data_IF_838638833284
#
_entry.id   IF_838638833284
#
_cell.length_a   1.000
_cell.length_b   1.000
_cell.length_c   1.000
_cell.angle_alpha   90.00
_cell.angle_beta   90.00
_cell.angle_gamma   90.00
#
_symmetry.space_group_name_H-M   'P 1'
#
loop_
_entity.id
_entity.type
_entity.pdbx_description
1 polymer ?
#
# COMPACT_ATOMS: atom_id res chain seq x y z
N UNK A 1 -21.63 -23.28 44.30
CA UNK A 1 -21.53 -22.89 43.14
C UNK A 1 -19.95 -23.86 42.72
N UNK A 2 -20.04 -24.45 41.26
CA UNK A 2 -18.78 -24.22 41.06
C UNK A 2 -17.49 -23.20 40.34
N UNK A 3 -16.69 -22.74 40.44
CA UNK A 3 -15.30 -22.27 39.85
C UNK A 3 -15.74 -22.18 38.71
N UNK A 4 -15.77 -20.67 38.09
CA UNK A 4 -16.30 -20.08 36.97
C UNK A 4 -17.55 -20.02 36.78
N UNK A 5 -18.74 -20.09 37.53
CA UNK A 5 -20.16 -20.06 37.30
C UNK A 5 -19.99 -18.06 37.42
N UNK A 6 -19.47 -17.57 37.82
CA UNK A 6 -19.40 -16.09 37.49
C UNK A 6 -19.16 -15.71 36.29
N UNK A 7 -18.61 -16.70 35.67
CA UNK A 7 -18.88 -16.21 33.58
C UNK A 7 -20.02 -15.77 33.51
N UNK A 8 -21.37 -16.78 33.90
CA UNK A 8 -22.15 -17.14 33.49
C UNK A 8 -23.52 -16.00 34.73
N UNK A 9 -23.10 -16.12 35.73
CA UNK A 9 -23.82 -15.03 36.83
C UNK A 9 -23.65 -13.65 36.79
N UNK A 10 -22.24 -13.28 36.08
CA UNK A 10 -22.57 -12.11 35.62
C UNK A 10 -21.78 -11.69 34.25
N UNK A 11 -22.27 -11.59 32.95
CA UNK A 11 -22.52 -11.76 32.03
C UNK A 11 -21.48 -10.23 31.20
N UNK A 12 -20.13 -10.05 31.27
CA UNK A 12 -19.35 -8.77 30.77
C UNK A 12 -20.02 -8.33 29.03
N UNK A 13 -20.09 -9.60 28.27
CA UNK A 13 -20.49 -9.14 27.15
C UNK A 13 -21.97 -8.91 26.78
N UNK A 14 -22.38 -7.50 25.89
CA UNK A 14 -24.07 -7.71 25.98
C UNK A 14 -24.58 -8.98 25.42
N UNK A 15 -23.67 -9.75 23.83
CA UNK A 15 -24.88 -10.51 24.16
C UNK A 15 -24.93 -11.77 24.67
N UNK A 16 -23.98 -11.87 25.13
CA UNK A 16 -24.48 -13.14 26.64
C UNK A 16 -25.28 -12.61 27.65
N UNK A 17 -25.04 -11.55 27.95
CA UNK A 17 -26.30 -10.58 28.78
C UNK A 17 -27.84 -10.99 28.40
N UNK A 18 -27.74 -10.95 27.17
CA UNK A 18 -28.79 -10.67 26.58
C UNK A 18 -29.52 -12.34 26.66
N UNK A 19 -28.42 -13.48 26.01
CA UNK A 19 -28.70 -14.88 25.87
C UNK A 19 -29.11 -15.63 27.68
N UNK A 20 -27.87 -14.86 28.73
CA UNK A 20 -28.51 -15.55 30.04
C UNK A 20 -29.56 -15.18 30.87
N UNK A 21 -30.11 -13.37 30.53
CA UNK A 21 -31.55 -13.03 30.72
C UNK A 21 -32.72 -13.78 29.98
N UNK A 22 -32.36 -13.90 28.93
CA UNK A 22 -33.91 -15.07 28.10
C UNK A 22 -33.37 -16.73 28.71
N UNK A 23 -32.63 -16.70 29.04
CA UNK A 23 -31.94 -18.36 29.78
C UNK A 23 -32.99 -18.11 31.13
N UNK A 24 -32.61 -17.56 32.01
CA UNK A 24 -33.35 -17.23 32.99
C UNK A 24 -35.17 -16.72 32.59
N UNK A 25 -35.15 -16.10 32.04
CA UNK A 25 -36.59 -16.34 31.83
C UNK A 25 -37.68 -17.12 31.57
N UNK A 26 -36.78 -17.80 30.61
CA UNK A 26 -37.82 -19.01 30.03
C UNK A 26 -37.29 -20.63 30.46
N UNK A 27 -36.40 -20.79 30.69
CA UNK A 27 -35.81 -22.17 31.61
C UNK A 27 -35.81 -21.83 32.96
N UNK A 28 -35.64 -20.97 33.72
CA UNK A 28 -35.52 -20.62 35.16
C UNK A 28 -36.98 -20.41 35.31
N UNK A 29 -37.50 -20.24 34.65
CA UNK A 29 -39.25 -19.57 34.83
C UNK A 29 -39.17 -18.32 35.88
N UNK A 30 -38.20 -17.79 35.67
CA UNK A 30 -37.46 -16.08 36.64
C UNK A 30 -38.81 -15.54 36.07
N UNK A 31 -39.22 -14.49 36.97
CA UNK A 31 -40.51 -13.09 36.25
C UNK A 31 -39.58 -11.99 35.98
N UNK A 32 -39.71 -11.54 34.99
CA UNK A 32 -39.34 -10.34 33.88
C UNK A 32 -38.82 -8.97 35.18
N UNK A 33 -39.60 -8.91 35.88
CA UNK A 33 -39.00 -8.16 37.01
C UNK A 33 -37.41 -8.97 37.83
N UNK A 34 -37.32 -10.17 38.53
CA UNK A 34 -36.52 -10.40 38.80
C UNK A 34 -35.08 -10.56 37.73
N UNK A 35 -35.55 -11.06 36.58
CA UNK A 35 -34.74 -11.13 35.47
C UNK A 35 -33.87 -9.90 35.24
N UNK A 36 -34.85 -8.52 35.19
CA UNK A 36 -34.18 -7.20 34.85
C UNK A 36 -33.29 -6.94 35.95
N UNK A 37 -33.63 -7.39 37.25
CA UNK A 37 -32.93 -6.46 38.62
C UNK A 37 -31.39 -7.70 38.61
N UNK A 38 -31.91 -8.86 37.65
CA UNK A 38 -30.08 -9.90 38.12
C UNK A 38 -29.28 -9.16 36.55
N UNK A 39 -29.67 -9.09 35.58
CA UNK A 39 -29.47 -8.50 34.57
C UNK A 39 -29.12 -7.47 33.72
N UNK A 40 -29.29 -6.09 34.80
CA UNK A 40 -29.37 -4.50 34.91
C UNK A 40 -31.01 -4.43 33.44
N UNK A 41 -31.95 -5.37 32.56
CA UNK A 41 -32.88 -4.67 32.25
C UNK A 41 -33.96 -4.37 33.12
N UNK A 42 -34.82 -3.53 32.36
CA UNK A 42 -35.88 -3.33 32.85
C UNK A 42 -37.20 -4.07 32.51
N UNK A 43 -38.19 -4.84 33.08
CA UNK A 43 -39.06 -5.55 33.10
C UNK A 43 -39.89 -5.52 31.62
N UNK A 44 -40.16 -4.37 31.24
CA UNK A 44 -40.81 -4.23 29.43
C UNK A 44 -39.18 -5.12 28.88
N UNK A 45 -37.96 -4.41 29.06
CA UNK A 45 -37.00 -4.95 27.60
C UNK A 45 -37.24 -6.66 27.69
N UNK A 46 -37.22 -7.03 28.92
CA UNK A 46 -37.18 -8.52 29.16
C UNK A 46 -38.22 -9.35 27.97
N UNK A 47 -39.27 -8.48 28.43
CA UNK A 47 -40.77 -9.09 27.43
C UNK A 47 -40.81 -8.74 25.76
N UNK A 48 -40.11 -7.34 25.52
CA UNK A 48 -39.24 -7.21 24.15
C UNK A 48 -38.61 -8.29 23.66
N UNK A 49 -37.58 -8.48 24.53
CA UNK A 49 -36.30 -9.78 24.17
C UNK A 49 -37.21 -10.61 24.32
N UNK A 50 -38.11 -11.47 24.50
CA UNK A 50 -38.94 -12.69 25.15
C UNK A 50 -39.45 -12.90 23.33
N UNK A 51 -40.45 -11.61 23.17
CA UNK A 51 -41.17 -11.45 22.09
C UNK A 51 -40.47 -11.34 20.49
N UNK A 52 -38.87 -11.01 20.69
CA UNK A 52 -38.39 -11.07 19.84
C UNK A 52 -37.61 -12.57 19.72
N UNK A 53 -37.50 -13.22 20.78
CA UNK A 53 -36.70 -14.93 20.40
C UNK A 53 -38.06 -15.91 19.90
N UNK A 54 -39.42 -15.61 20.48
CA UNK A 54 -40.38 -16.22 20.04
C UNK A 54 -40.78 -15.89 18.87
N UNK A 55 -40.49 -14.67 18.14
CA UNK A 55 -40.53 -13.95 16.82
C UNK A 55 -39.14 -15.03 15.83
N UNK A 56 -38.33 -15.74 16.19
CA UNK A 56 -37.45 -16.41 15.85
C UNK A 56 -36.03 -15.66 15.58
N UNK A 57 -35.48 -14.80 16.27
CA UNK A 57 -34.10 -13.89 16.30
C UNK A 57 -33.63 -14.44 17.34
N UNK A 58 -32.62 -15.62 17.09
CA UNK A 58 -31.82 -16.46 17.82
C UNK A 58 -30.81 -16.22 17.85
N UNK A 59 -30.21 -15.43 17.05
CA UNK A 59 -28.65 -15.33 16.63
C UNK A 59 -28.13 -14.07 17.99
N UNK A 60 -28.02 -14.89 18.74
CA UNK A 60 -27.21 -13.79 20.04
C UNK A 60 -25.70 -13.42 19.48
N UNK A 61 -25.10 -14.61 19.36
CA UNK A 61 -23.87 -14.55 19.25
C UNK A 61 -23.45 -14.33 17.54
N UNK A 62 -24.17 -13.24 17.06
CA UNK A 62 -23.48 -12.94 15.64
C UNK A 62 -21.92 -12.27 15.62
N UNK A 63 -21.09 -12.34 15.70
CA UNK A 63 -19.66 -11.62 15.27
C UNK A 63 -20.40 -10.94 14.47
N UNK A 64 -20.59 -9.09 15.37
CA UNK A 64 -20.66 -7.79 14.35
C UNK A 64 -20.32 -7.97 12.95
N UNK A 65 -20.45 -7.91 11.88
CA UNK A 65 -20.18 -7.66 10.67
C UNK A 65 -19.68 -5.96 11.00
N UNK A 66 -18.30 -6.12 10.99
CA UNK A 66 -17.70 -4.65 11.05
C UNK A 66 -18.77 -3.65 9.76
N UNK A 67 -19.16 -2.46 10.09
CA UNK A 67 -20.19 -1.67 9.88
C UNK A 67 -19.53 -1.00 8.24
N UNK A 68 -19.89 -0.76 7.10
CA UNK A 68 -19.56 -0.45 6.07
C UNK A 68 -18.22 0.44 6.45
N UNK A 69 -17.29 -0.40 5.80
CA UNK A 69 -15.13 0.11 5.65
C UNK A 69 -15.77 0.90 4.87
N UNK A 70 -15.68 1.99 5.39
CA UNK A 70 -15.39 3.69 4.40
C UNK A 70 -16.79 3.69 3.85
N UNK A 71 -16.98 4.65 3.54
CA UNK A 71 -18.23 5.69 2.72
C UNK A 71 -17.92 5.27 1.47
N UNK A 72 -19.86 4.50 1.33
CA UNK A 72 -20.04 4.26 -0.21
C UNK A 72 -19.48 5.04 -1.66
N UNK A 73 -19.86 6.26 -1.47
CA UNK A 73 -19.36 7.83 -1.80
C UNK A 73 -18.13 7.57 -2.49
N UNK A 74 -17.05 6.89 -1.39
CA UNK A 74 -15.18 7.80 -1.42
C UNK A 74 -15.39 6.99 -3.27
N UNK A 75 -15.68 6.05 -3.54
CA UNK A 75 -15.17 5.27 -4.38
C UNK A 75 -15.35 6.08 -5.94
N UNK A 76 -16.80 6.75 -5.96
CA UNK A 76 -17.06 7.61 -7.16
C UNK A 76 -16.67 8.68 -7.11
N UNK A 77 -16.29 9.37 -6.32
CA UNK A 77 -15.63 10.88 -6.12
C UNK A 77 -14.11 10.72 -6.23
N UNK A 78 -13.82 9.65 -5.71
CA UNK A 78 -12.22 9.68 -5.54
C UNK A 78 -11.04 10.46 -6.41
N UNK A 79 -11.17 9.94 -7.51
CA UNK A 79 -10.79 10.59 -9.04
C UNK A 79 -10.57 11.63 -9.09
N UNK A 80 -12.05 12.53 -8.82
CA UNK A 80 -12.50 13.77 -9.03
C UNK A 80 -11.39 14.70 -7.85
N UNK A 81 -11.69 13.89 -6.72
CA UNK A 81 -10.77 14.63 -5.44
C UNK A 81 -9.57 14.91 -5.48
N UNK A 82 -8.90 13.98 -5.98
CA UNK A 82 -7.70 13.83 -6.20
C UNK A 82 -7.59 14.86 -7.47
N UNK A 83 -7.47 15.09 -8.18
CA UNK A 83 -7.52 15.72 -9.28
C UNK A 83 -7.36 17.33 -9.17
N UNK A 84 -8.69 17.41 -7.73
CA UNK A 84 -8.80 18.91 -7.50
C UNK A 84 -8.09 19.38 -6.31
N UNK A 85 -7.20 18.21 -5.65
CA UNK A 85 -6.12 18.29 -4.68
C UNK A 85 -5.04 18.97 -5.74
N UNK A 86 -4.85 18.20 -6.45
CA UNK A 86 -3.36 18.35 -7.66
C UNK A 86 -3.17 19.65 -8.21
N UNK A 87 -4.50 20.70 -7.81
CA UNK A 87 -4.55 22.13 -8.00
C UNK A 87 -4.37 22.59 -6.83
N UNK A 88 -4.15 22.22 -5.56
CA UNK A 88 -3.75 22.69 -4.63
C UNK A 88 -5.23 23.18 -3.90
N UNK A 89 -6.30 22.65 -4.15
CA UNK A 89 -7.73 22.98 -3.71
C UNK A 89 -7.88 22.55 -2.00
N UNK A 90 -8.20 23.26 -0.94
CA UNK A 90 -8.41 23.13 0.28
C UNK A 90 -9.81 21.77 0.59
N UNK A 91 -9.70 21.20 1.13
CA UNK A 91 -10.70 20.20 1.53
C UNK A 91 -12.23 21.10 1.67
N UNK A 92 -12.05 21.62 1.91
CA UNK A 92 -13.76 22.52 1.89
C UNK A 92 -13.76 22.80 0.15
N UNK A 93 -12.92 23.76 -0.20
CA UNK A 93 -13.29 23.71 -1.76
C UNK A 93 -13.72 22.78 -2.59
N UNK A 94 -12.66 21.29 -2.04
CA UNK A 94 -12.75 20.38 -2.59
C UNK A 94 -14.39 19.54 -2.69
N UNK A 95 -15.07 19.97 -1.54
CA UNK A 95 -16.00 19.12 -1.41
C UNK A 95 -17.73 20.05 -1.57
N UNK A 96 -17.27 21.47 -1.63
CA UNK A 96 -18.02 22.55 -2.62
C UNK A 96 -18.32 22.27 -4.11
N UNK A 97 -16.94 22.40 -4.90
CA UNK A 97 -16.87 21.63 -6.00
C UNK A 97 -17.28 20.07 -6.48
N UNK A 98 -17.40 19.52 -5.50
CA UNK A 98 -17.61 18.08 -6.18
C UNK A 98 -18.94 17.84 -5.82
N UNK A 99 -19.73 18.26 -4.76
CA UNK A 99 -20.99 18.73 -4.42
C UNK A 99 -22.16 19.33 -5.56
N UNK A 100 -21.15 20.72 -6.08
CA UNK A 100 -21.61 21.32 -7.20
C UNK A 100 -22.19 20.11 -8.22
N UNK A 101 -20.85 19.62 -8.57
CA UNK A 101 -20.63 18.66 -9.66
C UNK A 101 -22.26 17.87 -9.78
N UNK A 102 -22.70 17.60 -8.60
CA UNK A 102 -23.97 16.74 -8.59
C UNK A 102 -23.63 15.47 -7.60
N UNK A 103 -22.47 15.51 -6.91
CA UNK A 103 -21.96 13.86 -6.18
C UNK A 103 -21.80 14.62 -4.65
N UNK A 104 -22.76 14.82 -3.94
CA UNK A 104 -22.41 15.91 -2.47
C UNK A 104 -21.69 14.86 -1.49
N UNK A 105 -20.88 15.26 -1.04
CA UNK A 105 -19.72 14.82 -0.29
C UNK A 105 -19.04 15.89 1.06
N UNK A 106 -19.14 14.96 1.96
CA UNK A 106 -18.56 16.06 2.98
C UNK A 106 -17.02 16.58 2.96
N UNK A 107 -16.52 17.38 4.07
CA UNK A 107 -15.26 17.80 3.89
C UNK A 107 -14.48 16.64 4.39
N UNK A 108 -15.20 15.75 5.68
CA UNK A 108 -14.62 14.57 6.40
C UNK A 108 -14.69 13.47 5.19
N UNK A 109 -15.05 13.38 4.33
CA UNK A 109 -14.98 12.39 3.22
C UNK A 109 -14.05 12.53 2.55
N UNK A 110 -14.15 14.07 2.18
CA UNK A 110 -12.63 14.51 0.85
C UNK A 110 -11.26 14.07 1.76
N UNK A 111 -11.13 14.64 3.61
CA UNK A 111 -10.26 14.64 4.14
C UNK A 111 -9.67 13.02 3.69
N UNK A 112 -10.67 11.95 4.18
CA UNK A 112 -10.84 10.79 4.63
C UNK A 112 -9.99 9.90 3.42
N UNK A 113 -10.51 10.39 2.24
CA UNK A 113 -9.89 10.19 0.95
C UNK A 113 -8.75 10.79 0.18
N UNK A 114 -8.01 11.69 0.93
CA UNK A 114 -6.84 12.59 0.54
C UNK A 114 -5.79 11.58 1.42
N UNK A 115 -6.06 11.61 2.72
CA UNK A 115 -5.48 10.84 3.61
C UNK A 115 -5.29 8.75 3.70
N UNK A 116 -6.12 8.71 2.59
CA UNK A 116 -5.79 7.31 2.55
C UNK A 116 -4.95 7.27 1.40
N UNK A 117 -4.97 8.52 0.38
CA UNK A 117 -3.90 8.31 -0.38
C UNK A 117 -2.44 9.25 -0.19
N UNK A 118 -2.70 9.59 1.03
CA UNK A 118 -1.24 9.76 1.70
C UNK A 118 -1.32 10.60 1.20
N UNK A 119 -2.24 12.42 0.96
CA UNK A 119 -1.94 13.32 0.93
C UNK A 119 -1.45 14.43 1.96
N UNK A 120 -0.89 14.96 2.14
CA UNK A 120 -0.44 15.71 3.19
C UNK A 120 -1.32 17.02 3.34
N UNK A 121 -1.07 17.72 4.77
CA UNK A 121 -2.18 18.66 4.76
C UNK A 121 -1.63 20.06 3.74
N UNK A 122 -2.36 20.87 3.53
CA UNK A 122 -1.66 22.07 3.17
C UNK A 122 -1.19 22.64 3.80
N UNK A 123 0.08 23.60 3.65
CA UNK A 123 0.17 24.85 4.45
C UNK A 123 -1.00 25.72 4.36
N UNK A 124 -0.87 26.60 5.84
CA UNK A 124 -1.63 27.52 5.91
C UNK A 124 -1.31 28.44 4.64
N UNK A 125 -1.97 28.98 3.88
CA UNK A 125 -2.38 30.33 2.92
C UNK A 125 -2.45 31.34 3.76
N UNK A 126 -1.42 32.53 3.80
CA UNK A 126 -1.05 33.73 4.16
C UNK A 126 -2.64 34.18 3.33
N UNK A 127 -2.22 35.80 4.11
CA UNK A 127 -3.25 36.80 3.49
C UNK A 127 -3.48 37.19 2.31
N UNK A 128 -3.91 36.68 1.52
CA UNK A 128 -3.63 37.29 -0.02
C UNK A 128 -4.06 35.95 -0.88
N UNK A 129 -4.28 34.68 -0.89
CA UNK A 129 -4.41 33.81 -1.61
C UNK A 129 -3.41 32.96 -1.73
N UNK A 130 -3.39 31.56 -2.37
CA UNK A 130 -1.96 31.32 -3.45
C UNK A 130 -1.36 32.58 -4.14
N UNK A 131 -0.36 32.51 -4.37
CA UNK A 131 0.56 32.53 -5.66
C UNK A 131 -0.33 32.59 -6.42
N UNK A 132 -0.36 33.59 -8.06
CA UNK A 132 -0.16 32.74 -9.35
C UNK A 132 0.74 31.69 -9.85
N UNK A 133 0.27 30.68 -9.67
CA UNK A 133 1.21 29.43 -10.32
C UNK A 133 2.19 29.88 -11.27
N UNK A 134 3.26 30.38 -11.29
CA UNK A 134 3.86 30.32 -12.15
C UNK A 134 4.26 28.88 -13.40
N UNK A 135 3.98 28.92 -14.43
CA UNK A 135 4.12 27.88 -15.09
C UNK A 135 5.12 27.06 -15.15
N UNK A 136 4.43 25.81 -14.31
CA UNK A 136 5.82 24.79 -13.93
C UNK A 136 6.82 24.34 -14.75
N UNK A 137 8.01 24.69 -13.91
CA UNK A 137 8.97 24.33 -15.18
C UNK A 137 9.49 23.06 -15.93
N UNK A 138 9.64 22.91 -16.63
CA UNK A 138 9.49 22.07 -17.99
C UNK A 138 11.06 20.86 -17.06
N UNK A 139 10.33 19.88 -16.84
CA UNK A 139 11.96 19.18 -16.62
C UNK A 139 12.84 18.77 -17.58
N UNK A 140 14.07 18.90 -17.56
CA UNK A 140 15.27 18.83 -18.54
C UNK A 140 16.26 18.70 -18.08
N UNK A 141 17.60 18.07 -18.97
CA UNK A 141 18.75 18.00 -17.93
C UNK A 141 19.57 19.42 -18.13
N UNK A 142 20.18 19.52 -16.74
CA UNK A 142 20.69 20.82 -16.87
C UNK A 142 22.03 20.55 -17.57
N UNK A 143 22.47 22.00 -18.45
CA UNK A 143 23.40 21.83 -19.48
C UNK A 143 24.29 22.86 -18.74
N UNK A 144 24.97 23.73 -18.13
CA UNK A 144 25.52 23.93 -17.35
C UNK A 144 25.20 23.86 -15.79
N UNK A 145 26.41 22.99 -15.36
CA UNK A 145 25.87 22.99 -13.58
C UNK A 145 26.34 24.46 -12.67
N UNK A 146 25.66 24.92 -12.01
CA UNK A 146 25.29 26.38 -11.14
C UNK A 146 26.44 26.32 -10.20
N UNK A 147 27.41 26.51 -10.58
CA UNK A 147 28.45 26.99 -9.48
C UNK A 147 28.11 28.50 -8.74
N UNK A 148 28.05 28.11 -7.64
CA UNK A 148 28.01 29.30 -6.77
C UNK A 148 26.88 29.62 -6.08
N UNK A 149 25.43 28.75 -6.93
CA UNK A 149 24.48 29.31 -6.51
C UNK A 149 23.80 28.55 -5.57
N UNK A 150 22.75 28.89 -4.77
CA UNK A 150 22.00 28.54 -3.65
C UNK A 150 21.01 28.23 -3.94
N UNK A 151 20.10 26.78 -3.78
CA UNK A 151 19.48 26.32 -4.32
C UNK A 151 18.58 25.86 -2.71
N UNK A 152 17.00 26.45 -2.72
CA UNK A 152 15.81 25.85 -1.62
C UNK A 152 15.19 24.12 -2.08
N UNK A 153 16.22 23.20 -0.80
CA UNK A 153 15.57 22.45 -1.16
C UNK A 153 14.74 21.31 0.06
N UNK A 154 13.49 21.08 0.18
CA UNK A 154 12.55 20.99 1.13
C UNK A 154 13.10 19.31 1.24
N UNK A 155 13.50 18.38 0.55
CA UNK A 155 14.13 17.40 0.66
C UNK A 155 15.57 16.97 0.70
N UNK A 156 16.35 17.90 1.25
CA UNK A 156 18.05 17.69 1.06
C UNK A 156 18.29 16.66 1.55
N UNK A 157 17.30 15.91 2.50
CA UNK A 157 17.70 14.69 3.38
C UNK A 157 18.08 13.68 1.89
N UNK A 158 17.39 13.19 1.23
CA UNK A 158 17.79 12.33 0.00
C UNK A 158 18.96 12.80 -1.06
N UNK A 159 19.26 13.52 -0.98
CA UNK A 159 20.68 13.83 -1.17
C UNK A 159 21.89 13.14 -0.94
N UNK A 160 21.57 12.13 0.19
CA UNK A 160 22.15 11.20 1.31
C UNK A 160 22.49 9.87 0.77
N UNK A 161 21.32 9.42 -0.17
CA UNK A 161 21.52 8.55 -1.15
C UNK A 161 22.14 8.52 -2.17
N UNK A 162 22.59 9.72 -2.91
CA UNK A 162 23.55 9.80 -3.87
C UNK A 162 24.86 8.93 -4.00
N UNK A 163 25.50 8.67 -2.42
CA UNK A 163 26.75 8.32 -2.80
C UNK A 163 26.45 6.76 -2.28
N UNK A 164 25.46 6.12 -1.95
CA UNK A 164 24.92 4.76 -1.85
C UNK A 164 24.62 4.17 -3.50
N UNK A 165 24.11 5.24 -4.86
CA UNK A 165 23.70 5.17 -5.90
C UNK A 165 25.03 5.52 -7.06
N UNK A 166 26.11 5.86 -6.84
CA UNK A 166 27.21 5.99 -6.99
C UNK A 166 27.55 4.53 -7.07
N UNK A 167 28.24 4.26 -5.79
CA UNK A 167 28.86 3.31 -4.87
C UNK A 167 28.11 1.32 -5.71
N UNK A 168 26.93 1.88 -6.24
CA UNK A 168 26.13 0.62 -6.49
C UNK A 168 26.18 0.61 -7.81
N UNK A 169 26.79 1.87 -8.60
CA UNK A 169 26.52 2.33 -10.25
C UNK A 169 25.44 2.14 -10.44
N UNK A 170 24.27 3.05 -9.98
CA UNK A 170 23.00 2.42 -10.53
C UNK A 170 22.59 3.33 -11.72
N UNK A 171 23.35 4.25 -12.35
CA UNK A 171 23.29 4.99 -13.68
C UNK A 171 23.68 3.85 -14.68
N UNK A 172 24.77 3.32 -15.17
CA UNK A 172 25.43 2.42 -15.67
C UNK A 172 24.21 1.22 -15.56
N UNK A 173 24.11 0.65 -14.66
CA UNK A 173 22.75 -0.68 -14.19
C UNK A 173 21.30 -0.40 -14.88
N UNK A 174 21.00 1.28 -15.09
CA UNK A 174 19.79 1.83 -15.65
C UNK A 174 19.84 1.59 -17.48
N UNK A 175 21.04 2.26 -17.44
CA UNK A 175 21.85 2.28 -19.20
C UNK A 175 22.09 0.41 -19.23
N UNK A 176 22.27 -0.16 -18.89
CA UNK A 176 22.81 -1.67 -19.36
C UNK A 176 21.01 -2.36 -19.44
N UNK A 177 20.58 -1.85 -18.49
CA UNK A 177 18.86 -2.51 -18.46
C UNK A 177 18.21 -2.10 -19.50
N UNK A 178 18.42 -1.29 -20.25
CA UNK A 178 17.55 -0.75 -21.53
C UNK A 178 16.54 0.00 -21.40
N UNK A 179 16.10 0.38 -20.11
CA UNK A 179 15.07 1.75 -19.75
C UNK A 179 14.70 2.72 -21.22
N UNK A 180 13.70 2.73 -21.01
CA UNK A 180 13.19 3.54 -22.35
C UNK A 180 13.50 5.02 -21.72
N UNK A 181 13.86 6.04 -22.68
CA UNK A 181 13.97 7.35 -22.52
C UNK A 181 13.27 8.07 -22.98
N UNK A 182 13.70 9.77 -23.69
CA UNK A 182 12.75 10.21 -24.24
C UNK A 182 13.96 11.47 -24.62
N UNK A 183 13.53 11.73 -26.05
CA UNK A 183 14.67 12.88 -26.48
C UNK A 183 14.89 14.13 -25.42
N UNK A 184 14.38 14.13 -24.36
CA UNK A 184 14.69 15.26 -23.19
C UNK A 184 15.34 14.99 -21.68
N UNK A 185 14.51 13.55 -21.52
CA UNK A 185 14.87 12.76 -20.33
C UNK A 185 15.33 11.48 -20.81
N UNK A 186 16.51 11.24 -19.88
CA UNK A 186 17.47 10.09 -19.92
C UNK A 186 16.57 9.10 -18.98
N UNK A 187 17.08 7.66 -19.86
CA UNK A 187 16.12 6.62 -18.75
C UNK A 187 16.41 6.70 -17.55
N UNK A 188 17.57 7.22 -16.51
CA UNK A 188 18.36 7.83 -15.44
C UNK A 188 17.15 8.31 -15.06
N UNK A 189 17.25 9.75 -15.63
CA UNK A 189 16.29 10.23 -15.05
C UNK A 189 14.52 10.35 -14.35
N UNK A 190 14.86 9.32 -15.58
CA UNK A 190 12.76 8.77 -15.19
C UNK A 190 12.87 8.43 -14.26
N UNK A 191 13.56 6.93 -14.28
CA UNK A 191 13.62 5.85 -12.98
C UNK A 191 14.17 6.68 -11.71
N UNK A 192 14.92 7.18 -11.54
CA UNK A 192 16.01 7.85 -10.50
C UNK A 192 15.03 8.92 -10.04
N UNK A 193 13.83 9.45 -10.94
CA UNK A 193 12.67 10.61 -10.41
C UNK A 193 11.86 9.62 -10.24
N UNK A 194 11.50 8.32 -9.82
CA UNK A 194 10.82 7.69 -9.54
C UNK A 194 11.30 7.14 -7.98
N UNK A 195 12.50 6.86 -8.35
CA UNK A 195 13.16 6.68 -6.32
C UNK A 195 13.27 7.44 -5.42
N UNK A 196 13.57 9.14 -6.14
CA UNK A 196 12.93 10.01 -5.28
C UNK A 196 11.58 10.12 -4.77
N UNK A 197 10.55 10.06 -5.71
CA UNK A 197 8.88 10.20 -5.19
C UNK A 197 8.88 9.10 -4.21
N UNK A 198 9.35 7.76 -4.14
CA UNK A 198 9.23 6.63 -2.99
C UNK A 198 9.89 6.77 -2.11
N UNK A 199 11.35 7.47 -2.07
CA UNK A 199 12.39 7.68 -1.02
C UNK A 199 11.83 9.10 -0.61
N UNK A 200 10.73 9.87 -0.77
CA UNK A 200 10.23 10.72 -0.07
C UNK A 200 9.37 10.40 0.65
N UNK A 201 8.68 9.05 0.73
CA UNK A 201 7.71 8.26 1.21
C UNK A 201 5.94 8.73 0.35
N UNK A 202 6.16 9.23 -1.06
CA UNK A 202 5.01 9.29 -1.35
C UNK A 202 4.63 7.99 -2.50
N UNK A 203 3.87 7.39 -1.69
CA UNK A 203 3.11 6.07 -1.98
C UNK A 203 2.78 5.90 -3.38
N UNK A 204 2.41 7.22 -4.43
CA UNK A 204 2.29 7.02 -6.20
C UNK A 204 3.05 7.34 -6.43
N UNK A 205 3.21 7.46 -7.98
CA UNK A 205 3.62 8.89 -8.69
C UNK A 205 3.00 9.77 -9.30
N UNK A 206 1.61 9.39 -9.28
CA UNK A 206 0.86 10.58 -8.97
C UNK A 206 0.90 11.57 -7.77
N UNK A 207 1.65 11.30 -6.71
CA UNK A 207 1.43 12.37 -5.87
C UNK A 207 3.08 13.23 -5.85
N UNK A 208 3.63 12.63 -7.10
CA UNK A 208 4.75 13.99 -7.39
C UNK A 208 4.63 15.11 -7.32
N UNK A 209 3.92 15.35 -7.53
CA UNK A 209 3.17 16.85 -7.53
C UNK A 209 3.81 17.77 -7.14
N UNK A 210 4.36 17.99 -5.96
CA UNK A 210 4.72 18.89 -4.79
C UNK A 210 6.22 18.85 -4.98
N UNK A 211 6.89 17.85 -5.65
CA UNK A 211 8.50 17.26 -6.19
C UNK A 211 8.71 18.33 -7.34
N UNK A 212 8.11 18.62 -7.59
CA UNK A 212 8.58 19.72 -9.20
C UNK A 212 8.33 20.88 -8.49
N UNK A 213 7.61 21.85 -7.67
CA UNK A 213 7.52 22.82 -7.06
C UNK A 213 9.15 23.06 -6.03
N UNK A 214 9.96 21.62 -5.83
CA UNK A 214 11.59 22.01 -5.28
C UNK A 214 12.19 21.68 -6.45
N UNK A 215 13.47 22.83 -6.48
CA UNK A 215 14.04 22.95 -7.73
C UNK A 215 15.47 22.42 -7.11
N UNK A 216 15.71 22.35 -5.70
CA UNK A 216 16.67 21.40 -5.26
C UNK A 216 16.95 20.14 -5.67
N UNK A 217 15.75 19.59 -5.57
CA UNK A 217 15.69 18.36 -5.86
C UNK A 217 15.73 17.68 -7.22
N UNK A 218 15.57 18.54 -8.14
CA UNK A 218 15.66 18.16 -9.66
C UNK A 218 17.36 17.80 -9.22
N UNK A 219 18.31 18.90 -8.86
CA UNK A 219 19.86 19.03 -8.93
C UNK A 219 20.46 17.25 -9.19
N UNK A 220 19.63 16.75 -7.69
CA UNK A 220 19.96 15.54 -7.50
C UNK A 220 19.95 14.56 -8.18
N UNK A 221 19.55 14.41 -9.54
CA UNK A 221 19.42 14.13 -10.62
C UNK A 221 19.90 14.57 -11.99
N UNK A 222 20.74 15.85 -12.07
CA UNK A 222 21.36 16.98 -12.77
C UNK A 222 20.41 17.04 -13.32
N UNK A 223 18.99 17.53 -12.74
CA UNK A 223 17.87 17.90 -13.90
C UNK A 223 17.48 19.59 -13.19
N UNK A 224 16.83 20.50 -13.67
CA UNK A 224 16.18 21.80 -13.90
C UNK A 224 15.38 21.71 -12.66
N UNK A 225 14.35 20.63 -12.88
CA UNK A 225 13.22 20.10 -11.87
C UNK A 225 13.18 18.79 -11.99
N UNK A 226 11.95 18.36 -11.04
CA UNK A 226 11.62 17.09 -10.93
C UNK A 226 10.80 16.81 -12.03
N UNK A 227 10.74 15.71 -13.26
CA UNK A 227 9.41 15.41 -13.74
C UNK A 227 8.31 15.36 -13.41
N UNK A 228 7.39 16.24 -14.36
CA UNK A 228 5.59 15.96 -13.75
C UNK A 228 4.71 14.71 -13.59
N UNK A 229 4.08 14.68 -12.83
CA UNK A 229 3.35 13.64 -12.28
C UNK A 229 2.98 12.39 -13.21
N UNK A 230 2.73 13.18 -14.44
CA UNK A 230 2.00 12.41 -15.78
C UNK A 230 2.93 12.08 -16.18
N UNK A 231 4.46 12.38 -16.60
CA UNK A 231 5.23 11.36 -16.85
C UNK A 231 5.43 10.17 -16.37
N UNK A 232 5.81 10.64 -14.66
CA UNK A 232 5.75 9.45 -13.87
C UNK A 232 5.02 8.57 -13.89
N UNK A 233 3.60 8.94 -13.90
CA UNK A 233 2.74 7.91 -14.07
C UNK A 233 2.27 7.08 -15.47
N UNK A 234 2.81 7.71 -16.49
CA UNK A 234 2.81 7.21 -17.66
C UNK A 234 4.09 6.33 -18.26
N UNK A 235 4.86 6.59 -17.10
CA UNK A 235 6.65 5.47 -17.49
C UNK A 235 6.71 4.25 -17.24
N UNK A 236 5.38 4.20 -16.69
CA UNK A 236 5.57 2.27 -16.18
C UNK A 236 5.11 1.97 -17.49
N UNK A 237 4.41 2.04 -18.19
CA UNK A 237 3.23 1.78 -19.42
C UNK A 237 4.20 1.44 -20.90
N UNK A 238 5.97 2.11 -20.37
CA UNK A 238 6.92 2.22 -21.72
C UNK A 238 7.83 1.18 -21.44
N UNK A 239 7.85 0.72 -20.17
CA UNK A 239 9.09 -0.19 -19.67
C UNK A 239 8.19 -1.67 -19.55
N UNK A 240 9.48 -2.24 -20.23
CA UNK A 240 9.41 -3.76 -20.07
C UNK A 240 9.38 -4.66 -18.88
N UNK A 241 9.22 -5.45 -18.87
CA UNK A 241 9.73 -6.76 -18.18
C UNK A 241 10.80 -7.10 -18.22
N UNK A 242 11.27 -7.33 -18.83
CA UNK A 242 13.10 -7.72 -20.05
C UNK A 242 14.23 -6.72 -18.94
N UNK A 243 13.39 -5.24 -19.37
CA UNK A 243 14.39 -4.19 -18.08
C UNK A 243 14.39 -4.40 -16.69
N UNK A 244 13.03 -4.67 -16.53
CA UNK A 244 13.23 -5.10 -14.42
C UNK A 244 13.85 -5.91 -14.41
N UNK A 245 13.96 -6.87 -15.23
CA UNK A 245 14.66 -8.40 -14.58
C UNK A 245 15.96 -8.19 -15.09
N UNK A 246 16.47 -7.39 -16.27
CA UNK A 246 17.98 -6.60 -16.14
C UNK A 246 18.56 -6.13 -15.13
N UNK A 247 17.63 -5.22 -14.67
CA UNK A 247 18.04 -4.52 -13.67
C UNK A 247 18.31 -4.67 -12.29
N UNK A 248 17.31 -5.92 -12.23
CA UNK A 248 16.89 -6.51 -10.48
C UNK A 248 18.00 -7.44 -10.66
N UNK A 249 18.72 -8.02 -11.80
CA UNK A 249 19.92 -9.04 -11.61
C UNK A 249 21.37 -8.46 -11.31
N UNK A 250 20.96 -6.90 -11.98
CA UNK A 250 23.22 -6.18 -12.36
C UNK A 250 22.89 -5.72 -11.03
N UNK A 251 21.36 -5.30 -10.33
CA UNK A 251 21.62 -4.72 -9.01
C UNK A 251 22.30 -5.92 -7.83
N UNK A 252 21.15 -6.94 -7.44
CA UNK A 252 21.99 -8.04 -6.92
C UNK A 252 23.06 -8.39 -7.10
N UNK A 253 23.66 -8.45 -8.08
CA UNK A 253 25.22 -8.94 -8.36
C UNK A 253 26.12 -7.94 -7.72
N UNK A 254 25.54 -6.80 -7.96
CA UNK A 254 26.42 -5.11 -7.36
C UNK A 254 26.24 -5.20 -5.78
N UNK A 255 25.01 -5.42 -5.45
CA UNK A 255 24.75 -5.60 -3.97
C UNK A 255 25.47 -6.49 -2.97
N UNK A 256 25.82 -7.94 -3.71
CA UNK A 256 26.79 -8.73 -3.83
C UNK A 256 27.98 -8.71 -3.56
N UNK A 257 28.34 -7.90 -4.50
CA UNK A 257 30.00 -7.18 -4.98
C UNK A 257 30.50 -6.13 -3.34
N UNK A 258 29.20 -5.30 -3.30
CA UNK A 258 29.60 -4.64 -2.35
C UNK A 258 29.45 -5.09 -0.90
N UNK A 259 28.86 -6.45 -0.28
CA UNK A 259 28.47 -7.20 0.45
C UNK A 259 27.44 -6.47 1.61
N UNK A 260 26.44 -6.17 0.96
CA UNK A 260 24.97 -6.00 1.09
C UNK A 260 23.91 -7.04 1.87
N UNK A 261 24.28 -8.25 1.00
CA UNK A 261 24.13 -9.86 1.17
C UNK A 261 24.74 -10.66 2.17
N UNK A 262 24.07 -11.58 3.28
CA UNK A 262 24.74 -11.90 3.90
C UNK A 262 25.78 -12.80 3.06
N UNK A 263 25.40 -13.49 2.02
CA UNK A 263 26.36 -14.60 1.28
C UNK A 263 25.74 -16.03 1.65
N UNK A 264 25.31 -15.80 2.86
CA UNK A 264 24.58 -17.93 3.59
C UNK A 264 23.54 -18.11 2.10
N UNK A 265 23.40 -17.50 1.19
CA UNK A 265 22.26 -17.77 -0.02
C UNK A 265 21.13 -18.38 0.63
N UNK A 266 20.36 -18.02 2.01
CA UNK A 266 19.30 -18.57 2.25
C UNK A 266 18.31 -17.42 2.37
N UNK A 267 17.02 -17.72 2.19
CA UNK A 267 15.55 -16.73 1.66
C UNK A 267 14.44 -16.98 2.00
N UNK A 268 14.09 -15.72 2.56
CA UNK A 268 12.57 -15.89 2.91
C UNK A 268 11.62 -15.29 2.20
N UNK A 269 10.91 -16.07 1.57
CA UNK A 269 10.01 -16.02 0.56
C UNK A 269 8.30 -15.46 1.00
N UNK A 270 7.42 -14.80 -0.18
CA UNK A 270 6.57 -14.68 0.10
C UNK A 270 6.00 -13.77 -0.95
N UNK A 271 4.14 -13.70 -0.71
CA UNK A 271 3.49 -13.36 -1.43
C UNK A 271 2.31 -12.51 -0.72
N UNK A 272 2.57 -11.00 -1.09
CA UNK A 272 1.73 -10.25 -0.84
C UNK A 272 0.62 -9.39 -2.29
N UNK A 273 -0.88 -9.19 -1.71
CA UNK A 273 -1.99 -8.82 -2.73
C UNK A 273 -1.56 -7.47 -2.03
N UNK A 274 -1.25 -6.44 -3.16
CA UNK A 274 -1.26 -5.02 -3.61
C UNK A 274 -2.77 -4.71 -4.51
N UNK A 275 -3.59 -4.10 -3.51
CA UNK A 275 -4.65 -3.71 -3.83
C UNK A 275 -3.82 -2.46 -5.47
N UNK A 276 -5.23 -2.71 -6.62
CA UNK A 276 -5.14 -2.43 -7.46
C UNK A 276 -6.10 -1.66 -8.21
N UNK A 277 -6.25 -0.34 -8.99
CA UNK A 277 -8.06 0.02 -9.51
C UNK A 277 -7.78 0.24 -10.86
N UNK A 278 -6.42 0.47 -11.27
CA UNK A 278 -5.99 0.20 -13.02
C UNK A 278 -6.87 -1.05 -13.07
N UNK A 279 -6.77 -0.95 -15.17
CA UNK A 279 -7.50 -2.14 -15.72
C UNK A 279 -6.63 -2.99 -16.68
N UNK A 280 -5.39 -2.05 -16.51
CA UNK A 280 -4.07 -2.64 -17.51
C UNK A 280 -3.44 -3.54 -17.26
N UNK A 281 -3.47 -4.33 -16.10
CA UNK A 281 -3.07 -5.47 -15.57
C UNK A 281 -3.42 -6.89 -14.93
N UNK A 282 -3.34 -8.01 -15.47
CA UNK A 282 -4.45 -8.91 -14.88
C UNK A 282 -4.23 -8.80 -13.38
N UNK A 283 -6.08 -8.45 -12.85
CA UNK A 283 -6.53 -8.43 -11.59
C UNK A 283 -6.86 -9.03 -11.17
N UNK A 284 -6.78 -10.37 -10.39
CA UNK A 284 -7.42 -11.28 -9.55
C UNK A 284 -7.42 -11.05 -8.08
N UNK A 285 -9.00 -11.75 -7.92
CA UNK A 285 -9.47 -11.17 -5.96
C UNK A 285 -8.63 -11.64 -5.34
N UNK A 286 -7.74 -11.40 -4.44
CA UNK A 286 -7.16 -12.10 -3.49
C UNK A 286 -7.60 -11.23 -2.00
N UNK A 287 -7.41 -12.69 -1.12
CA UNK A 287 -7.57 -11.59 0.51
C UNK A 287 -6.59 -10.51 0.85
N UNK A 288 -6.71 -9.47 1.29
CA UNK A 288 -6.58 -8.68 1.91
C UNK A 288 -6.42 -8.36 3.09
N UNK A 289 -5.47 -8.70 3.67
CA UNK A 289 -5.43 -8.60 5.55
C UNK A 289 -5.94 -7.57 6.12
N UNK A 290 -5.38 -6.36 5.62
CA UNK A 290 -5.32 -5.64 5.76
C UNK A 290 -7.16 -4.78 5.98
N UNK A 291 -7.88 -5.55 5.42
CA UNK A 291 -9.48 -4.93 4.74
C UNK A 291 -10.07 -5.82 5.44
N UNK A 292 -10.11 -7.28 5.74
CA UNK A 292 -9.89 -8.78 6.27
C UNK A 292 -11.60 -9.01 4.94
N UNK A 293 -10.75 -8.84 3.68
CA UNK A 293 -12.27 -8.83 2.53
C UNK A 293 -10.97 -9.29 1.28
N UNK A 294 -11.93 -9.34 0.62
CA UNK A 294 -11.09 -10.28 -1.21
C UNK A 294 -11.66 -9.03 -2.04
N UNK A 295 -10.59 -8.39 -2.56
CA UNK A 295 -10.69 -7.29 -3.13
C UNK A 295 -9.59 -7.69 -4.54
N UNK A 296 -9.73 -6.44 -5.54
CA UNK A 296 -9.40 -6.83 -7.01
C UNK A 296 -7.54 -6.28 -6.39
N UNK A 297 -6.65 -6.91 -7.02
CA UNK A 297 -5.27 -6.76 -6.61
C UNK A 297 -4.26 -7.41 -7.37
N UNK A 298 -3.10 -7.19 -7.15
CA UNK A 298 -1.82 -7.71 -8.06
C UNK A 298 -1.21 -8.20 -7.16
N UNK A 299 -1.15 -9.41 -7.58
CA UNK A 299 -0.38 -10.52 -6.57
C UNK A 299 1.08 -10.01 -6.99
N UNK A 300 1.80 -10.05 -5.67
CA UNK A 300 3.42 -10.04 -6.04
C UNK A 300 4.27 -10.35 -4.90
N UNK A 301 5.32 -11.08 -5.57
CA UNK A 301 5.90 -11.92 -5.18
C UNK A 301 7.80 -11.16 -4.48
N UNK A 302 8.19 -11.54 -3.07
CA UNK A 302 9.17 -10.89 -2.40
C UNK A 302 10.08 -11.87 -2.33
N UNK A 303 11.39 -12.08 -2.18
CA UNK A 303 12.19 -12.33 -1.72
C UNK A 303 13.03 -12.00 -0.98
N UNK A 304 13.71 -12.05 0.05
CA UNK A 304 14.40 -11.15 1.24
C UNK A 304 15.37 -12.70 1.50
N UNK A 305 16.92 -12.07 1.84
CA UNK A 305 18.06 -12.64 2.54
C UNK A 305 17.91 -12.51 3.82
N UNK A 306 17.79 -13.66 4.23
CA UNK A 306 17.62 -14.41 5.60
C UNK A 306 17.97 -13.20 6.80
N UNK A 307 19.31 -13.33 6.39
CA UNK A 307 20.63 -12.96 7.50
C UNK A 307 20.29 -11.21 7.55
N UNK A 308 20.57 -10.66 6.06
CA UNK A 308 20.82 -9.46 5.87
C UNK A 308 19.41 -8.48 6.02
N UNK A 309 17.87 -9.34 5.97
CA UNK A 309 17.16 -8.83 6.30
C UNK A 309 16.55 -7.66 4.45
N UNK A 310 17.93 -8.01 3.56
CA UNK A 310 17.26 -7.06 2.40
C UNK A 310 16.85 -7.71 1.70
N UNK A 311 16.06 -6.99 0.56
CA UNK A 311 15.46 -7.58 -0.74
C UNK A 311 16.09 -7.93 -1.67
N UNK A 312 16.00 -8.73 -2.11
CA UNK A 312 16.89 -9.48 -3.33
C UNK A 312 16.02 -9.76 -4.91
N UNK A 313 14.91 -10.17 -4.26
CA UNK A 313 13.90 -10.23 -5.56
C UNK A 313 12.88 -9.30 -5.64
N UNK A 314 12.19 -9.23 -6.64
CA UNK A 314 10.49 -8.32 -6.17
C UNK A 314 9.71 -9.17 -8.19
N UNK A 315 8.65 -9.69 -7.73
CA UNK A 315 7.75 -9.79 -9.63
C UNK A 315 6.24 -9.53 -8.81
N UNK A 316 5.62 -9.01 -9.96
CA UNK A 316 3.98 -8.39 -9.54
C UNK A 316 3.26 -8.63 -10.48
N UNK A 317 3.86 -9.59 -11.59
CA UNK A 317 3.58 -9.96 -12.72
C UNK A 317 3.06 -11.60 -12.76
N UNK A 318 2.26 -11.87 -11.89
CA UNK A 318 2.28 -13.22 -10.93
C UNK A 318 0.41 -13.58 -11.28
N UNK A 319 -0.24 -14.65 -11.77
CA UNK A 319 -1.24 -14.84 -11.94
C UNK A 319 -1.08 -16.03 -11.04
N UNK A 320 -2.54 -16.12 -9.69
CA UNK A 320 -2.84 -17.42 -9.28
C UNK A 320 -2.79 -18.40 -9.79
N UNK A 321 -2.68 -18.94 -11.23
CA UNK A 321 -1.91 -20.43 -11.66
C UNK A 321 -0.34 -20.06 -11.27
N UNK A 322 0.27 -19.25 -11.81
CA UNK A 322 1.89 -18.99 -11.81
C UNK A 322 2.32 -19.12 -10.57
N UNK A 323 1.47 -19.25 -9.28
CA UNK A 323 1.91 -18.60 -8.20
C UNK A 323 2.98 -20.13 -7.92
N UNK A 324 2.92 -21.24 -7.81
CA UNK A 324 3.63 -22.26 -7.57
C UNK A 324 5.16 -22.27 -8.53
N UNK A 325 4.96 -21.70 -9.65
CA UNK A 325 6.34 -21.54 -10.04
C UNK A 325 7.24 -20.37 -9.99
N UNK A 326 6.76 -20.23 -9.25
CA UNK A 326 7.40 -18.28 -9.10
C UNK A 326 8.52 -18.53 -8.11
N UNK A 327 8.45 -19.75 -7.14
CA UNK A 327 10.07 -19.96 -6.52
C UNK A 327 10.98 -21.06 -6.97
N UNK A 328 10.65 -21.55 -7.77
CA UNK A 328 11.79 -21.79 -8.96
C UNK A 328 12.01 -20.78 -9.82
N UNK A 329 10.91 -19.77 -10.45
CA UNK A 329 11.86 -18.75 -11.12
C UNK A 329 12.94 -18.01 -10.07
N UNK A 330 12.98 -17.91 -9.12
CA UNK A 330 13.44 -17.00 -8.07
C UNK A 330 14.78 -18.20 -8.02
N UNK A 331 14.49 -19.40 -7.63
CA UNK A 331 15.61 -20.30 -7.95
C UNK A 331 16.81 -19.58 -8.71
N UNK A 332 15.78 -19.89 -10.26
CA UNK A 332 17.02 -19.97 -11.21
C UNK A 332 17.27 -18.53 -11.45
N UNK A 333 16.65 -17.57 -10.97
CA UNK A 333 16.67 -15.96 -10.84
C UNK A 333 18.09 -15.99 -9.97
N UNK A 334 18.65 -16.43 -8.88
CA UNK A 334 19.31 -16.03 -8.05
C UNK A 334 21.16 -17.18 -8.34
N UNK A 335 20.37 -18.31 -9.02
CA UNK A 335 21.72 -19.57 -10.03
C UNK A 335 22.32 -18.09 -10.95
N UNK A 336 21.47 -17.64 -11.67
CA UNK A 336 22.06 -16.58 -12.71
C UNK A 336 22.92 -15.57 -12.09
N UNK A 337 22.15 -15.06 -10.80
CA UNK A 337 23.23 -13.89 -9.75
C UNK A 337 24.73 -14.36 -9.28
N UNK A 338 24.41 -15.03 -8.71
CA UNK A 338 25.25 -15.92 -8.11
C UNK A 338 26.13 -16.55 -8.41
N UNK A 339 25.93 -17.20 -9.54
CA UNK A 339 26.42 -18.56 -10.12
C UNK A 339 26.55 -19.82 -9.31
N UNK A 340 25.54 -19.87 -8.70
CA UNK A 340 24.82 -20.95 -7.54
C UNK A 340 23.63 -21.20 -7.29
N UNK A 341 22.94 -22.73 -6.93
CA UNK A 341 22.32 -22.37 -6.01
C UNK A 341 21.65 -21.58 -4.94
N UNK A 342 20.30 -21.46 -4.22
CA UNK A 342 19.97 -21.07 -2.92
C UNK A 342 20.13 -22.17 -2.12
N UNK A 343 21.01 -21.95 -1.24
CA UNK A 343 21.11 -23.00 -0.11
C UNK A 343 20.04 -23.03 0.80
N UNK A 344 18.76 -22.38 0.83
CA UNK A 344 17.68 -22.32 2.24
C UNK A 344 16.60 -21.42 1.28
N UNK A 345 15.56 -22.35 1.57
CA UNK A 345 14.44 -21.41 0.99
C UNK A 345 13.18 -21.35 2.04
N UNK A 346 12.83 -20.35 2.27
CA UNK A 346 11.42 -20.36 3.93
C UNK A 346 10.26 -19.79 2.49
N UNK A 347 9.52 -20.81 3.02
CA UNK A 347 8.23 -19.88 2.58
C UNK A 347 7.36 -21.01 3.08
N UNK A 348 6.01 -20.42 2.68
CA UNK A 348 4.32 -20.90 3.76
C UNK A 348 3.87 -21.81 2.55
N UNK A 349 3.72 -23.18 3.23
CA UNK A 349 3.69 -24.54 2.27
C UNK A 349 2.42 -24.43 1.64
N UNK A 350 1.26 -22.73 1.22
CA UNK A 350 0.65 -22.88 0.24
C UNK A 350 0.97 -21.94 -0.83
N UNK A 351 2.30 -21.99 -1.09
CA UNK A 351 3.07 -21.42 -2.41
C UNK A 351 4.08 -22.19 -2.94
N UNK A 352 3.77 -23.55 -2.33
CA UNK A 352 4.18 -24.62 -3.65
C UNK A 352 3.44 -25.84 -3.05
N UNK A 353 3.63 -26.71 -4.50
CA UNK A 353 2.73 -27.96 -4.58
C UNK A 353 3.94 -29.23 -4.60
N UNK A 354 3.42 -30.75 -4.33
CA UNK A 354 4.91 -31.57 -4.44
C UNK A 354 5.86 -31.97 -5.36
N UNK A 355 5.03 -31.57 -6.64
CA UNK A 355 5.47 -31.58 -8.08
C UNK A 355 6.48 -30.20 -7.62
N UNK A 356 6.54 -29.31 -7.51
CA UNK A 356 7.51 -28.16 -7.52
C UNK A 356 8.50 -28.38 -6.33
N UNK A 357 8.01 -29.01 -4.94
CA UNK A 357 9.09 -29.34 -4.35
C UNK A 357 10.05 -30.22 -4.92
N UNK A 358 9.52 -31.04 -5.83
CA UNK A 358 10.48 -32.62 -6.78
C UNK A 358 11.27 -31.72 -7.19
N UNK A 359 10.64 -30.85 -8.32
CA UNK A 359 11.35 -29.74 -9.23
C UNK A 359 12.74 -29.01 -8.30
N UNK A 360 12.58 -28.53 -7.32
CA UNK A 360 13.49 -27.68 -6.69
C UNK A 360 14.20 -28.80 -5.77
N UNK A 361 14.08 -29.72 -5.99
CA UNK A 361 15.07 -30.86 -4.93
C UNK A 361 16.27 -31.56 -6.43
N UNK A 362 15.52 -31.39 -7.71
CA UNK A 362 16.25 -32.27 -9.01
C UNK A 362 17.39 -31.63 -9.59
#
# INVERSE_FOLDING_TARGET
MRPGAEYFLEPGEPAQRRYEALRAYFVEEASAAEVGQRFGYSAPTVHQLAAELRAGRTEFFRSSKPGPKGPRKAGRVRDRVLALRAQDRSVTEIAEVVSAEGSPVSAQTVWAILHAEGFERLGRRGPGGPAPRTDPVKARAIGDWPTGATWPCDHAGLYLLLPAMAELGLLDLVEAARYPGTKVLSSFHSLGSLLLVKASRRGRAANAFPLGDDPGLGLALGLVAVPKATHLTSYSYRVRRASNVALLEGLARRCREVGLYSGEAGFNLDFHAIRHHGSEVPLEEHYVPARSQRTRSVLTFFAQDHASTEMVYANADITKAEQSREVIAFADYWSRVAGADPGLLCFDSQLTTYATLDELSA
#
